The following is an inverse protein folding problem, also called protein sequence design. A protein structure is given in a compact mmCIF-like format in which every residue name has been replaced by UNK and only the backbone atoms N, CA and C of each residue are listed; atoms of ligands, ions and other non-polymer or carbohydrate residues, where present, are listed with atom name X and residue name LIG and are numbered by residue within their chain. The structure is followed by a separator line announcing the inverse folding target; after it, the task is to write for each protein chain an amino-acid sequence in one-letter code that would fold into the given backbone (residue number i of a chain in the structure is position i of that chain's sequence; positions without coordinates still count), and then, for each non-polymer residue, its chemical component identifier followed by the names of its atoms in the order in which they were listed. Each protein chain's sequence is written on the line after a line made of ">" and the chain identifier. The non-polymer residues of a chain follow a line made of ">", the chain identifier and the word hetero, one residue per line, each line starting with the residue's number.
data_IF_956381373292
#
_entry.id   IF_956381373292
#
_cell.length_a   1.000
_cell.length_b   1.000
_cell.length_c   1.000
_cell.angle_alpha   90.00
_cell.angle_beta   90.00
_cell.angle_gamma   90.00
#
_symmetry.space_group_name_H-M   'P 1'
#
loop_
_entity.id
_entity.type
_entity.pdbx_description
1 polymer ?
#
# COMPACT_ATOMS: atom_id res chain seq x y z
N UNK A 1 4.72 -1.46 -3.09
CA UNK A 1 4.49 -1.78 -4.72
C UNK A 1 5.52 -2.45 -4.97
N UNK A 2 5.49 -3.48 -5.57
CA UNK A 2 6.20 -4.41 -6.58
C UNK A 2 6.33 -4.42 -7.56
N UNK A 3 7.47 -3.08 -7.92
CA UNK A 3 7.67 -2.17 -9.31
C UNK A 3 8.10 -3.63 -10.24
N UNK A 4 8.67 -5.09 -10.02
CA UNK A 4 9.31 -5.65 -11.22
C UNK A 4 8.10 -6.08 -11.71
N UNK A 5 6.74 -6.17 -11.35
CA UNK A 5 5.42 -6.28 -11.75
C UNK A 5 4.65 -5.24 -12.85
N UNK A 6 4.20 -5.69 -14.00
CA UNK A 6 3.84 -5.11 -15.16
C UNK A 6 2.32 -4.66 -14.12
N UNK A 7 1.94 -3.55 -14.58
CA UNK A 7 0.57 -2.78 -14.20
C UNK A 7 -0.67 -4.10 -14.42
N UNK A 8 -0.77 -4.64 -15.67
CA UNK A 8 -1.49 -5.56 -16.14
C UNK A 8 -1.26 -6.74 -15.37
N UNK A 9 -0.27 -7.01 -14.75
CA UNK A 9 -0.13 -8.25 -13.48
C UNK A 9 -0.73 -7.91 -12.53
N UNK A 10 -0.34 -7.11 -11.76
CA UNK A 10 -0.68 -6.80 -10.31
C UNK A 10 -2.11 -6.67 -10.59
N UNK A 11 -3.06 -6.03 -11.73
CA UNK A 11 -4.43 -5.93 -11.96
C UNK A 11 -4.83 -7.07 -11.67
N UNK A 12 -4.07 -8.05 -12.79
CA UNK A 12 -4.89 -9.77 -12.40
C UNK A 12 -4.46 -10.14 -11.46
N UNK A 13 -3.83 -10.20 -10.71
CA UNK A 13 -3.33 -10.84 -9.36
C UNK A 13 -4.08 -10.36 -8.42
N UNK A 14 -5.01 -8.84 -8.85
CA UNK A 14 -6.23 -8.58 -7.51
C UNK A 14 -7.06 -8.49 -7.67
N UNK A 15 -7.97 -9.20 -7.05
CA UNK A 15 -9.38 -9.38 -7.06
C UNK A 15 -9.97 -7.72 -6.51
N UNK A 16 -9.51 -7.25 -5.55
CA UNK A 16 -10.08 -5.77 -5.59
C UNK A 16 -9.75 -5.06 -6.24
N UNK A 17 -8.81 -4.96 -7.15
CA UNK A 17 -9.14 -4.19 -8.56
C UNK A 17 -10.23 -4.30 -9.29
N UNK A 18 -10.25 -5.53 -9.51
CA UNK A 18 -11.75 -6.19 -10.57
C UNK A 18 -13.17 -5.77 -10.03
N UNK A 19 -13.47 -5.55 -8.54
CA UNK A 19 -14.34 -4.74 -7.87
C UNK A 19 -14.46 -3.72 -8.48
N UNK A 20 -13.46 -2.98 -8.56
CA UNK A 20 -13.51 -1.14 -8.61
C UNK A 20 -14.49 -1.22 -9.93
N UNK A 21 -15.67 -0.31 -9.57
CA UNK A 21 -16.74 0.22 -10.66
C UNK A 21 -16.42 1.09 -11.81
N UNK A 22 -15.62 2.05 -10.98
CA UNK A 22 -14.52 2.82 -12.22
C UNK A 22 -12.40 2.38 -12.00
N UNK A 23 -12.07 2.79 -12.44
CA UNK A 23 -10.68 1.75 -12.78
C UNK A 23 -9.89 3.40 -11.92
N UNK A 24 -9.00 3.70 -11.49
CA UNK A 24 -8.24 5.27 -11.52
C UNK A 24 -7.28 5.03 -12.59
N UNK A 25 -7.29 6.87 -12.74
CA UNK A 25 -6.59 6.84 -14.02
C UNK A 25 -5.58 6.41 -14.13
N UNK A 26 -4.62 6.41 -12.73
CA UNK A 26 -3.47 5.86 -13.10
C UNK A 26 -3.23 3.93 -13.76
N UNK A 27 -4.64 3.69 -13.60
CA UNK A 27 -4.59 2.33 -14.81
C UNK A 27 -4.87 2.37 -16.26
N UNK A 28 -5.12 3.52 -16.88
CA UNK A 28 -5.11 3.14 -17.79
C UNK A 28 -3.39 3.44 -18.57
N UNK A 29 -3.04 2.45 -19.49
CA UNK A 29 -2.26 2.06 -20.17
C UNK A 29 -0.96 3.42 -20.33
N UNK A 30 -1.80 4.09 -20.82
CA UNK A 30 -1.76 5.34 -21.53
C UNK A 30 -0.82 6.47 -20.74
N UNK A 31 -1.74 6.45 -19.70
CA UNK A 31 -1.50 7.78 -18.00
C UNK A 31 -0.67 7.22 -17.39
N UNK A 32 -1.02 5.87 -16.67
CA UNK A 32 0.42 4.62 -16.28
C UNK A 32 1.38 5.24 -16.41
N UNK A 33 1.81 4.81 -17.91
CA UNK A 33 3.49 4.86 -18.58
C UNK A 33 3.75 6.45 -18.57
N UNK A 34 2.98 7.24 -18.36
CA UNK A 34 3.34 8.77 -18.26
C UNK A 34 3.53 9.13 -17.02
N UNK A 35 2.59 8.76 -15.41
CA UNK A 35 3.13 8.59 -14.47
C UNK A 35 4.84 7.83 -14.21
N UNK A 36 4.63 6.76 -14.59
CA UNK A 36 5.67 5.86 -14.18
C UNK A 36 7.08 6.42 -15.10
N UNK A 37 6.70 7.40 -16.12
CA UNK A 37 8.08 8.00 -16.32
C UNK A 37 8.31 9.29 -15.89
N UNK A 38 7.47 9.95 -15.70
CA UNK A 38 7.10 11.42 -14.66
C UNK A 38 8.10 11.27 -13.43
N UNK A 39 7.80 10.05 -12.42
CA UNK A 39 8.99 9.92 -11.54
C UNK A 39 10.42 10.27 -11.44
N UNK A 40 10.77 9.55 -12.94
CA UNK A 40 12.21 9.25 -12.93
C UNK A 40 12.55 10.48 -14.82
N UNK A 41 11.88 11.25 -14.71
CA UNK A 41 12.30 12.02 -16.21
C UNK A 41 13.39 12.79 -16.20
N UNK A 42 13.64 13.60 -14.93
CA UNK A 42 14.97 14.10 -14.75
C UNK A 42 16.04 13.38 -14.56
N UNK A 43 16.22 12.13 -14.61
CA UNK A 43 17.34 11.13 -14.37
C UNK A 43 18.14 10.71 -15.49
N UNK A 44 19.23 10.83 -15.42
CA UNK A 44 20.17 10.20 -16.86
C UNK A 44 20.06 9.02 -16.70
N UNK A 45 19.86 8.11 -16.18
CA UNK A 45 19.46 6.71 -15.61
C UNK A 45 18.07 6.36 -14.88
N UNK A 46 17.50 5.17 -15.28
CA UNK A 46 16.04 5.03 -14.85
C UNK A 46 16.99 4.09 -13.73
N UNK A 47 16.21 3.84 -12.48
CA UNK A 47 16.49 2.89 -11.80
C UNK A 47 15.87 1.65 -12.05
N UNK A 48 16.47 0.91 -11.09
CA UNK A 48 16.42 -0.18 -11.42
C UNK A 48 15.26 -0.46 -10.08
N UNK A 49 13.62 -1.04 -10.80
CA UNK A 49 12.68 -1.27 -10.11
C UNK A 49 12.63 -2.34 -9.10
N UNK A 50 13.95 -3.17 -9.07
CA UNK A 50 13.51 -3.99 -8.56
C UNK A 50 14.63 -3.61 -6.95
N UNK A 51 14.79 -2.62 -6.91
CA UNK A 51 15.37 -2.09 -5.67
C UNK A 51 15.23 -2.04 -4.69
N UNK A 52 15.12 -2.17 -3.37
CA UNK A 52 14.01 -2.21 -2.39
C UNK A 52 13.92 -1.27 -1.95
N UNK A 53 14.65 0.18 -2.36
CA UNK A 53 14.16 1.67 -1.79
C UNK A 53 13.19 1.42 -2.80
N UNK A 54 12.36 1.33 -3.84
CA UNK A 54 11.48 1.39 -5.17
C UNK A 54 10.33 0.40 -4.53
N UNK A 55 10.88 -0.85 -4.23
CA UNK A 55 10.27 -2.26 -4.28
C UNK A 55 10.72 -2.99 -2.51
N UNK A 56 10.21 -1.73 -1.50
CA UNK A 56 10.46 -2.89 -0.37
C UNK A 56 9.80 -3.87 0.04
N UNK A 57 9.09 -4.48 -0.59
CA UNK A 57 8.64 -5.84 -0.72
C UNK A 57 9.88 -7.22 -1.04
N UNK A 58 10.63 -6.33 -1.37
CA UNK A 58 11.96 -7.52 -2.33
C UNK A 58 13.31 -7.16 -1.04
N UNK A 59 13.27 -6.35 -0.11
CA UNK A 59 14.02 -6.44 0.52
C UNK A 59 14.61 -7.59 1.25
N UNK A 60 16.32 -7.73 0.94
CA UNK A 60 16.17 -8.62 1.82
C UNK A 60 15.96 -8.98 3.58
N UNK A 61 15.63 -10.04 3.97
CA UNK A 61 14.83 -10.80 5.55
C UNK A 61 15.77 -9.62 6.38
N UNK A 62 17.10 -10.03 6.32
CA UNK A 62 17.69 -9.61 7.36
C UNK A 62 17.47 -7.94 7.40
N UNK A 63 17.51 -7.20 6.50
CA UNK A 63 17.42 -5.88 6.68
C UNK A 63 16.11 -5.36 6.82
N UNK A 64 15.20 -6.17 6.39
CA UNK A 64 13.68 -6.37 7.00
C UNK A 64 13.38 -6.63 8.54
N UNK A 65 14.09 -7.38 9.19
CA UNK A 65 14.56 -8.16 10.65
C UNK A 65 15.02 -6.89 11.16
N UNK A 66 16.35 -6.05 10.68
CA UNK A 66 17.34 -5.41 11.58
C UNK A 66 16.45 -3.63 11.76
N UNK A 67 15.73 -3.66 10.08
CA UNK A 67 15.90 -1.99 10.32
C UNK A 67 14.93 -1.63 10.71
N UNK A 68 13.09 -2.08 10.20
CA UNK A 68 11.85 -2.03 10.39
C UNK A 68 11.73 -1.72 11.91
N UNK A 69 10.79 -1.11 12.80
CA UNK A 69 10.34 -1.58 14.14
C UNK A 69 9.70 -2.43 14.56
N UNK A 70 9.79 -3.05 15.66
CA UNK A 70 8.92 -4.09 16.05
C UNK A 70 7.70 -4.23 16.00
N UNK A 71 7.07 -3.64 15.90
CA UNK A 71 5.37 -2.90 16.10
C UNK A 71 5.03 -1.96 14.75
N UNK A 72 4.11 -2.92 13.93
CA UNK A 72 3.48 -2.48 12.59
C UNK A 72 2.27 -2.30 12.99
N UNK A 73 1.42 -1.36 11.85
CA UNK A 73 0.01 -1.69 11.94
C UNK A 73 -0.45 -1.00 10.66
N UNK A 74 -0.99 -2.44 9.50
CA UNK A 74 -1.37 -1.79 8.19
C UNK A 74 -2.64 -1.03 8.34
N UNK A 75 -2.94 -0.21 7.88
CA UNK A 75 -4.27 0.24 7.26
C UNK A 75 -4.84 -0.04 6.07
N UNK A 76 -5.34 -0.66 5.48
CA UNK A 76 -5.84 -0.96 4.06
C UNK A 76 -7.03 -0.66 3.30
N UNK A 77 -7.61 -0.25 1.92
CA UNK A 77 -8.34 -0.25 1.66
C UNK A 77 -8.70 -1.41 0.91
N UNK A 78 -9.98 -1.75 0.73
CA UNK A 78 -10.72 -3.27 0.71
C UNK A 78 -11.24 -3.18 -0.91
N UNK A 79 -10.79 -2.02 -1.48
CA UNK A 79 -11.14 -2.11 -3.09
C UNK A 79 -9.41 -1.69 -3.86
N UNK A 80 -8.34 -1.63 -3.04
CA UNK A 80 -7.35 -0.56 -3.17
C UNK A 80 -6.53 -2.06 -4.56
N UNK A 81 -5.89 -0.97 -5.40
CA UNK A 81 -5.51 -1.89 -6.42
C UNK A 81 -3.67 -2.55 -5.80
N UNK A 82 -3.34 -2.19 -5.06
CA UNK A 82 -2.73 -2.64 -3.71
C UNK A 82 -2.71 -3.38 -3.06
N UNK A 83 -4.06 -3.63 -2.05
CA UNK A 83 -4.25 -4.74 -1.78
C UNK A 83 -3.59 -5.84 -1.30
N UNK A 84 -3.18 -6.60 -2.75
CA UNK A 84 -2.69 -8.06 -2.69
C UNK A 84 -1.19 -7.95 -1.92
N UNK A 85 -0.58 -6.75 -2.55
CA UNK A 85 0.40 -7.11 -2.32
C UNK A 85 1.14 -6.07 -1.03
N UNK A 86 -0.11 -5.74 0.00
CA UNK A 86 -0.17 -5.15 0.89
C UNK A 86 -0.11 -6.49 1.72
N UNK A 87 -1.32 -7.25 1.86
CA UNK A 87 -1.76 -8.28 2.49
C UNK A 87 -0.21 -8.85 1.94
N UNK A 88 0.92 -9.14 1.53
CA UNK A 88 1.41 -10.40 1.27
C UNK A 88 2.67 -9.67 1.94
N UNK A 89 2.89 -8.03 2.01
CA UNK A 89 3.88 -7.70 3.17
C UNK A 89 3.80 -7.93 4.51
N UNK A 90 2.42 -7.49 5.03
CA UNK A 90 1.79 -7.91 6.46
C UNK A 90 2.28 -9.61 6.74
N UNK A 91 2.15 -10.49 5.70
CA UNK A 91 2.66 -11.57 6.04
C UNK A 91 3.75 -12.32 6.08
N UNK A 92 4.64 -11.58 5.31
CA UNK A 92 6.43 -11.40 5.37
C UNK A 92 7.04 -11.29 6.52
N UNK A 93 6.24 -9.70 7.42
CA UNK A 93 6.83 -9.29 8.09
C UNK A 93 6.21 -9.86 9.46
N UNK A 94 4.93 -10.55 9.24
CA UNK A 94 5.03 -11.46 10.75
C UNK A 94 5.59 -13.29 10.68
N UNK A 95 6.15 -13.16 9.31
CA UNK A 95 6.55 -14.55 9.41
C UNK A 95 7.99 -14.10 9.54
N UNK A 96 8.51 -13.16 9.86
CA UNK A 96 10.09 -12.50 10.08
C UNK A 96 10.09 -11.90 11.57
N UNK A 97 8.72 -12.66 12.58
CA UNK A 97 8.73 -12.47 14.02
C UNK A 97 8.43 -10.71 14.44
N UNK A 98 8.30 -10.00 13.48
CA UNK A 98 7.39 -8.71 13.48
C UNK A 98 6.25 -8.83 14.44
N UNK A 99 5.80 -7.70 15.06
CA UNK A 99 4.05 -8.16 15.79
C UNK A 99 3.56 -7.12 14.75
N UNK A 100 2.83 -7.49 14.12
CA UNK A 100 1.78 -6.88 12.94
C UNK A 100 0.10 -7.26 12.90
N UNK A 101 -0.10 -6.02 13.00
CA UNK A 101 -1.38 -5.73 12.71
C UNK A 101 -1.76 -5.36 11.77
N UNK A 102 -2.94 -5.70 11.04
CA UNK A 102 -3.61 -5.47 9.37
C UNK A 102 -5.13 -5.28 9.92
N UNK A 103 -5.80 -4.07 9.17
CA UNK A 103 -7.26 -3.49 9.50
C UNK A 103 -7.26 -3.14 8.00
N UNK A 104 -8.34 -4.08 7.69
CA UNK A 104 -8.83 -3.56 6.08
C UNK A 104 -10.13 -3.03 6.12
N UNK A 105 -10.51 -1.75 5.21
CA UNK A 105 -11.64 -1.05 4.87
C UNK A 105 -12.01 -1.43 4.02
N UNK A 106 -13.56 -2.23 4.18
CA UNK A 106 -14.13 -3.07 3.02
C UNK A 106 -14.95 -2.03 2.02
N UNK A 107 -15.05 -2.23 0.80
CA UNK A 107 -15.78 -1.32 -0.03
C UNK A 107 -15.04 0.22 -0.29
N UNK A 108 -13.85 0.56 0.18
CA UNK A 108 -13.73 1.61 0.31
C UNK A 108 -12.10 1.96 -1.36
N UNK A 109 -11.98 2.54 -2.01
CA UNK A 109 -11.02 2.32 -3.27
C UNK A 109 -9.95 3.11 -2.64
N UNK A 110 -8.42 2.59 -2.97
CA UNK A 110 -7.00 3.60 -2.82
C UNK A 110 -7.64 5.19 -2.53
N UNK A 111 -7.07 5.68 -1.50
CA UNK A 111 -6.85 7.34 -1.17
C UNK A 111 -8.35 7.54 -0.67
N UNK A 112 -9.42 6.77 -0.67
CA UNK A 112 -10.95 7.07 0.07
C UNK A 112 -10.88 7.96 1.16
N UNK A 113 -10.05 7.91 2.20
CA UNK A 113 -9.92 8.87 3.46
C UNK A 113 -9.59 10.30 2.89
N UNK A 114 -8.48 10.65 1.90
CA UNK A 114 -8.80 11.79 1.70
C UNK A 114 -9.85 12.18 0.74
N UNK A 115 -10.55 11.27 -0.45
CA UNK A 115 -11.60 11.85 -0.98
C UNK A 115 -13.55 11.78 0.05
N UNK A 116 -12.89 11.91 1.36
CA UNK A 116 -13.94 11.54 2.15
C UNK A 116 -14.90 12.55 2.29
N UNK A 117 -16.43 12.58 1.25
CA UNK A 117 -17.22 13.62 0.94
C UNK A 117 -18.21 14.07 1.55
N UNK A 118 -18.87 12.67 2.00
CA UNK A 118 -20.21 12.32 2.58
C UNK A 118 -19.88 12.18 4.19
N UNK A 119 -21.09 12.75 4.89
CA UNK A 119 -20.91 12.30 6.83
C UNK A 119 -20.54 11.19 6.98
N UNK A 120 -21.33 10.00 6.31
CA UNK A 120 -21.26 8.91 6.39
C UNK A 120 -19.11 8.15 6.22
N UNK A 121 -18.53 8.80 4.87
CA UNK A 121 -17.84 8.86 5.00
C UNK A 121 -16.53 9.55 5.79
N UNK A 122 -16.81 10.76 6.31
CA UNK A 122 -16.02 11.72 7.04
C UNK A 122 -16.17 10.91 8.65
N UNK A 123 -17.28 10.50 9.23
CA UNK A 123 -17.12 9.57 9.96
C UNK A 123 -16.49 8.38 9.93
N UNK A 124 -16.65 7.62 8.88
CA UNK A 124 -15.57 6.53 9.05
C UNK A 124 -14.29 6.51 8.84
N UNK A 125 -13.65 7.65 8.56
CA UNK A 125 -12.41 7.67 8.05
C UNK A 125 -11.84 8.57 9.48
N UNK A 126 -12.65 8.87 10.10
CA UNK A 126 -12.50 9.83 11.53
C UNK A 126 -12.46 8.41 13.06
N UNK A 127 -13.21 7.66 12.59
CA UNK A 127 -13.39 6.51 13.46
C UNK A 127 -11.43 5.87 13.35
N UNK A 128 -11.57 5.18 11.93
CA UNK A 128 -10.41 4.94 11.20
C UNK A 128 -9.08 5.24 11.77
N UNK A 129 -9.10 6.78 11.48
CA UNK A 129 -7.82 7.24 11.73
C UNK A 129 -7.51 7.71 13.23
N UNK A 130 -8.76 7.73 13.90
CA UNK A 130 -8.84 7.52 15.73
C UNK A 130 -7.87 6.49 16.20
N UNK A 131 -8.60 5.07 15.40
CA UNK A 131 -7.72 3.82 16.41
C UNK A 131 -6.37 4.21 15.54
N UNK A 132 -6.00 4.49 14.46
CA UNK A 132 -4.70 4.77 14.49
C UNK A 132 -3.78 5.39 15.29
N UNK A 133 -4.55 6.57 15.12
CA UNK A 133 -3.75 7.47 16.87
C UNK A 133 -3.13 6.76 17.90
N UNK A 134 -4.58 6.03 17.98
CA UNK A 134 -4.03 5.18 19.40
C UNK A 134 -3.04 4.09 19.17
N UNK A 135 -3.58 3.52 18.33
CA UNK A 135 -1.79 2.56 17.93
C UNK A 135 -0.75 3.50 17.72
N UNK A 136 -0.36 4.08 17.50
CA UNK A 136 0.87 5.12 17.31
C UNK A 136 1.20 5.41 18.99
N UNK A 137 0.17 6.13 19.61
CA UNK A 137 0.46 6.30 21.27
C UNK A 137 1.06 4.75 21.86
N UNK A 138 0.45 4.01 21.23
CA UNK A 138 0.89 2.81 22.19
C UNK A 138 2.09 2.55 21.43
N UNK A 139 2.49 2.05 20.12
CA UNK A 139 3.68 2.01 19.89
C UNK A 139 4.80 3.13 20.31
N UNK A 140 4.39 4.13 20.77
CA UNK A 140 5.44 5.30 21.27
C UNK A 140 5.52 4.74 22.37
N UNK A 141 4.91 3.89 23.13
CA UNK A 141 5.05 3.69 24.40
C UNK A 141 5.83 2.45 24.93
N UNK A 142 5.81 1.25 24.01
CA UNK A 142 6.63 0.49 24.59
C UNK A 142 7.77 0.59 23.61
#
# INVERSE_FOLDING_TARGET
>A
MDMTKSRAERAQSNPAFSALKRKPPSSSKLIGSVFDEAFFWKLEQKPDKGFMYLSPGLAPEDSLREALPPIISFKLAGLDYLLNEEKEAFRRLKRLGKNVDCEVVEGVPHYWDHMARTEEMRELRDRFLGTAAEEIKQIWQS
#
